data_IF_117006159008
#
_entry.id   IF_117006159008
#
_cell.length_a   1.000
_cell.length_b   1.000
_cell.length_c   1.000
_cell.angle_alpha   90.00
_cell.angle_beta   90.00
_cell.angle_gamma   90.00
#
_symmetry.space_group_name_H-M   'P 1'
#
loop_
_entity.id
_entity.type
_entity.pdbx_description
1 polymer ?
#
# COMPACT_ATOMS: atom_id res chain seq x y z
N UNK A 1 -16.54 -4.65 -6.46
CA UNK A 1 -15.29 -4.29 -6.53
C UNK A 1 -14.21 -5.52 -5.71
N UNK A 2 -13.23 -6.10 -6.93
CA UNK A 2 -12.65 -7.12 -6.42
C UNK A 2 -11.58 -6.61 -5.27
N UNK A 3 -10.80 -7.34 -4.20
CA UNK A 3 -9.92 -6.87 -3.32
C UNK A 3 -8.63 -6.80 -4.21
N UNK A 4 -8.29 -6.65 -5.15
CA UNK A 4 -7.16 -6.76 -5.85
C UNK A 4 -7.38 -5.30 -6.40
N UNK A 5 -8.21 -4.63 -6.88
CA UNK A 5 -8.71 -3.27 -7.26
C UNK A 5 -8.28 -2.63 -5.95
N UNK A 6 -9.04 -2.58 -5.43
CA UNK A 6 -9.19 -2.05 -4.02
C UNK A 6 -7.77 -1.47 -3.46
N UNK A 7 -6.96 -2.76 -3.77
CA UNK A 7 -5.61 -2.90 -2.99
C UNK A 7 -4.94 -1.98 -4.03
N UNK A 8 -4.79 -2.34 -5.24
CA UNK A 8 -3.88 -1.38 -6.07
C UNK A 8 -4.46 -0.17 -6.03
N UNK A 9 -5.81 0.32 -6.21
CA UNK A 9 -6.48 1.62 -6.09
C UNK A 9 -5.54 2.15 -4.69
N UNK A 10 -5.56 1.82 -3.60
CA UNK A 10 -4.94 2.38 -2.09
C UNK A 10 -3.53 2.59 -2.18
N UNK A 11 -3.04 1.90 -3.01
CA UNK A 11 -1.34 1.79 -3.01
C UNK A 11 -1.09 2.89 -3.87
N UNK A 12 -1.71 2.94 -5.09
CA UNK A 12 -1.71 4.69 -6.27
C UNK A 12 -2.01 5.45 -5.26
N UNK A 13 -2.94 5.97 -4.12
CA UNK A 13 -3.53 6.70 -3.57
C UNK A 13 -2.24 7.18 -2.64
N UNK A 14 -1.67 5.77 -1.81
CA UNK A 14 -0.94 6.19 -0.99
C UNK A 14 0.75 6.65 -1.57
N UNK A 15 0.98 6.68 -2.92
CA UNK A 15 2.25 7.29 -3.53
C UNK A 15 1.62 8.55 -3.60
N UNK A 16 0.46 8.79 -4.31
CA UNK A 16 0.15 10.19 -4.82
C UNK A 16 0.25 10.84 -3.80
N UNK A 17 -0.03 10.42 -2.50
CA UNK A 17 -0.21 11.30 -1.21
C UNK A 17 0.94 11.72 -0.62
N UNK A 18 2.09 10.35 -0.75
CA UNK A 18 3.76 10.79 -0.02
C UNK A 18 4.09 11.84 -0.88
N UNK A 19 4.13 11.80 -2.66
CA UNK A 19 4.49 12.71 -3.26
C UNK A 19 3.72 14.14 -3.12
N UNK A 20 2.47 14.43 -2.97
CA UNK A 20 1.80 15.69 -2.38
C UNK A 20 2.55 16.26 -1.35
N UNK A 21 2.76 15.48 -0.27
CA UNK A 21 3.51 15.89 1.29
C UNK A 21 4.66 16.46 1.22
N UNK A 22 5.43 15.39 -0.03
CA UNK A 22 6.71 15.57 -0.09
C UNK A 22 7.05 17.20 -0.87
N UNK A 23 6.44 17.30 -1.54
CA UNK A 23 6.35 18.64 -2.33
C UNK A 23 5.89 19.90 -1.55
N UNK A 24 5.12 19.43 -0.68
CA UNK A 24 4.42 20.72 0.27
C UNK A 24 5.53 20.71 1.62
N UNK A 25 6.42 19.55 1.96
CA UNK A 25 7.57 19.59 2.98
C UNK A 25 8.59 20.81 2.46
N UNK A 26 8.77 20.42 1.08
CA UNK A 26 9.75 21.27 0.81
C UNK A 26 9.74 22.39 0.00
N UNK A 27 8.66 22.66 -0.37
CA UNK A 27 8.47 24.37 -0.89
C UNK A 27 7.53 25.08 0.29
N UNK A 28 6.45 24.49 1.27
CA UNK A 28 5.69 24.97 2.25
C UNK A 28 6.40 25.32 3.83
N UNK A 29 6.30 24.05 4.19
CA UNK A 29 6.82 23.72 5.63
C UNK A 29 7.24 22.99 6.16
N UNK A 30 8.43 22.14 6.84
CA UNK A 30 8.98 21.18 7.51
C UNK A 30 7.98 20.20 8.54
N UNK A 31 7.05 21.33 8.88
CA UNK A 31 5.98 20.77 9.62
C UNK A 31 4.91 19.70 9.11
N UNK A 32 5.23 19.28 7.86
CA UNK A 32 4.39 18.72 6.59
C UNK A 32 5.15 16.70 7.15
N UNK A 33 6.08 17.16 7.45
CA UNK A 33 6.88 15.77 7.83
C UNK A 33 6.06 15.00 8.85
N UNK A 34 5.80 15.46 9.78
CA UNK A 34 4.71 14.73 10.42
C UNK A 34 3.18 14.19 10.13
N UNK A 35 2.43 15.10 8.78
CA UNK A 35 1.61 14.69 7.77
C UNK A 35 1.88 13.66 7.39
N UNK A 36 3.22 13.33 6.61
CA UNK A 36 3.99 12.29 6.34
C UNK A 36 4.33 11.15 6.69
N UNK A 37 4.26 10.82 8.32
CA UNK A 37 4.42 9.79 9.13
C UNK A 37 2.83 9.50 9.00
N UNK A 38 1.64 10.28 9.79
CA UNK A 38 0.77 9.92 10.10
C UNK A 38 0.18 9.18 8.46
N UNK A 39 0.50 9.95 7.05
CA UNK A 39 -0.29 9.22 6.11
C UNK A 39 0.42 7.42 5.56
N UNK A 40 1.69 7.31 5.98
CA UNK A 40 2.15 6.32 6.27
C UNK A 40 1.45 5.32 6.91
N UNK A 41 1.53 5.34 8.29
CA UNK A 41 0.76 4.88 9.38
C UNK A 41 -0.34 4.41 8.49
N UNK A 42 -1.83 5.34 8.15
CA UNK A 42 -3.02 5.08 7.96
C UNK A 42 -3.11 4.12 6.44
N UNK A 43 -1.84 4.09 5.71
CA UNK A 43 -2.25 3.54 4.69
C UNK A 43 -1.21 1.93 4.88
N UNK A 44 -0.25 1.53 5.64
CA UNK A 44 0.20 0.82 6.19
C UNK A 44 -0.73 -0.36 6.83
N UNK A 45 -1.77 0.36 7.59
CA UNK A 45 -3.13 -0.13 8.34
C UNK A 45 -4.14 -0.59 7.30
N UNK A 46 -4.36 0.60 6.66
CA UNK A 46 -5.45 0.25 5.42
C UNK A 46 -5.16 -0.97 4.45
N UNK A 47 -3.78 -1.05 3.88
CA UNK A 47 -3.40 -2.20 3.17
C UNK A 47 -3.54 -3.49 4.10
N UNK A 48 -2.73 -3.40 5.33
CA UNK A 48 -3.08 -4.91 5.71
C UNK A 48 -4.46 -5.43 6.15
N UNK A 49 -5.49 -4.35 6.16
CA UNK A 49 -7.18 -5.28 6.05
C UNK A 49 -7.42 -5.74 4.67
N UNK A 50 -6.43 -5.84 3.27
CA UNK A 50 -6.68 -6.23 2.22
C UNK A 50 -6.11 -7.78 2.21
N UNK A 51 -7.13 -8.85 2.26
CA UNK A 51 -6.70 -9.98 2.57
C UNK A 51 -7.53 -11.27 1.39
N UNK A 52 -6.81 -12.06 0.86
CA UNK A 52 -6.96 -13.06 -0.21
C UNK A 52 -8.42 -13.58 -0.26
N UNK A 53 -9.15 -13.62 -0.53
CA UNK A 53 -10.50 -14.36 -0.35
C UNK A 53 -10.63 -15.87 0.20
N UNK A 54 -9.79 -16.10 -0.58
CA UNK A 54 -9.66 -17.65 -0.61
C UNK A 54 -8.95 -18.77 1.08
N UNK A 55 -7.60 -17.75 1.02
CA UNK A 55 -6.66 -18.42 2.25
C UNK A 55 -7.20 -17.50 3.40
N UNK A 56 -7.82 -16.37 3.54
CA UNK A 56 -7.48 -15.42 4.36
C UNK A 56 -6.21 -14.36 4.76
N UNK A 57 -4.80 -14.72 4.05
CA UNK A 57 -3.84 -14.36 3.87
C UNK A 57 -3.48 -12.83 3.73
N UNK A 58 -2.91 -12.06 4.16
CA UNK A 58 -2.93 -10.34 4.21
C UNK A 58 -2.32 -10.49 3.08
N UNK A 59 -2.24 -9.28 1.72
CA UNK A 59 -2.33 -9.34 0.33
C UNK A 59 -1.01 -8.42 0.71
N UNK A 60 -1.00 -7.20 1.46
CA UNK A 60 0.17 -6.42 1.95
C UNK A 60 1.38 -7.06 2.56
N UNK A 61 2.47 -7.04 1.65
CA UNK A 61 3.65 -7.55 2.62
C UNK A 61 4.10 -6.27 3.70
N UNK A 62 4.80 -7.72 4.71
CA UNK A 62 4.99 -6.85 5.84
C UNK A 62 5.71 -5.57 6.17
N UNK A 63 5.65 -5.00 6.70
CA UNK A 63 6.37 -3.56 7.60
C UNK A 63 7.81 -3.85 7.72
N UNK A 64 8.62 -2.95 7.04
CA UNK A 64 9.58 -3.33 6.69
C UNK A 64 10.36 -4.27 5.59
N UNK A 65 9.37 -4.56 4.52
CA UNK A 65 9.47 -4.78 3.47
C UNK A 65 10.15 -4.27 2.58
N UNK A 66 11.28 -4.74 1.38
CA UNK A 66 12.01 -3.94 0.63
C UNK A 66 11.23 -3.37 -0.66
N UNK A 67 11.16 -1.77 -0.98
CA UNK A 67 10.30 -1.69 -2.20
C UNK A 67 9.87 -2.59 -2.95
N UNK A 68 11.39 -3.17 -3.71
CA UNK A 68 11.04 -3.91 -4.87
C UNK A 68 9.95 -4.92 -4.34
N UNK A 69 9.73 -5.64 -3.22
CA UNK A 69 8.99 -6.81 -2.72
C UNK A 69 7.38 -5.92 -2.92
N UNK A 70 7.32 -5.09 -2.48
CA UNK A 70 5.76 -3.65 -2.60
C UNK A 70 5.84 -3.41 -4.09
N UNK A 71 6.69 -3.42 -4.99
CA UNK A 71 6.19 -2.90 -6.37
C UNK A 71 5.88 -5.00 -7.07
N UNK A 72 6.35 -5.80 -6.88
CA UNK A 72 5.69 -7.11 -7.10
C UNK A 72 4.40 -7.60 -6.46
N UNK A 73 4.22 -6.84 -5.51
CA UNK A 73 2.84 -7.41 -4.77
C UNK A 73 1.79 -6.79 -5.59
N UNK A 74 2.09 -5.91 -6.07
CA UNK A 74 1.19 -5.16 -7.61
C UNK A 74 0.90 -5.68 -8.33
N UNK A 75 1.97 -6.22 -9.03
CA UNK A 75 1.71 -6.67 -10.49
C UNK A 75 1.33 -8.40 -9.95
N UNK A 76 1.29 -8.70 -9.03
CA UNK A 76 1.26 -10.14 -8.52
C UNK A 76 -0.47 -10.47 -9.09
N UNK A 77 -0.80 -11.44 -10.02
CA UNK A 77 -2.11 -12.01 -10.70
C UNK A 77 -2.67 -12.90 -9.23
N UNK A 78 -1.78 -13.78 -8.41
CA UNK A 78 -1.89 -14.95 -7.55
C UNK A 78 -1.41 -14.89 -6.28
N UNK A 79 -2.57 -14.96 -5.40
CA UNK A 79 -1.81 -14.86 -3.92
C UNK A 79 -0.44 -15.88 -3.41
N UNK A 80 0.40 -14.97 -3.41
CA UNK A 80 1.82 -15.51 -2.89
C UNK A 80 1.59 -17.11 -1.99
N UNK A 81 0.51 -17.08 -1.01
CA UNK A 81 0.39 -18.31 -0.26
C UNK A 81 -0.02 -19.46 -1.17
N UNK A 82 -1.24 -19.06 -1.29
CA UNK A 82 -2.09 -20.21 -2.01
C UNK A 82 -2.44 -20.42 -3.30
N UNK A 83 -1.56 -19.40 -3.94
CA UNK A 83 -2.24 -19.42 -5.70
C UNK A 83 -2.78 -18.92 -6.42
N UNK A 84 -4.13 -18.67 -5.22
CA UNK A 84 -5.54 -18.21 -5.95
C UNK A 84 -4.99 -17.17 -6.75
N UNK A 85 -5.99 -17.13 -7.87
CA UNK A 85 -6.14 -16.00 -8.58
C UNK A 85 -6.49 -14.92 -7.74
N UNK A 86 -6.29 -13.21 -7.93
CA UNK A 86 -6.39 -12.34 -6.85
C UNK A 86 -7.46 -11.81 -8.27
N UNK A 87 -8.29 -12.14 -9.27
CA UNK A 87 -9.42 -11.05 -10.02
C UNK A 87 -10.86 -10.78 -8.79
#
# INVERSE_FOLDING_TARGET
MSPLVKYRASLALFVASCFLIAILSLYVHEAFVVLFFVNVLFWSWRLKRVSCLHCGHPLAPPVGATALAIFRSFSSSECTNCGSKLD
#
